data_IF_581722636818
#
_entry.id   IF_581722636818
#
_cell.length_a   1.000
_cell.length_b   1.000
_cell.length_c   1.000
_cell.angle_alpha   90.00
_cell.angle_beta   90.00
_cell.angle_gamma   90.00
#
_symmetry.space_group_name_H-M   'P 1'
#
loop_
_entity.id
_entity.type
_entity.pdbx_description
1 polymer ?
#
# COMPACT_ATOMS: atom_id res chain seq x y z
N UNK A 1 13.97 1.58 -9.18
CA UNK A 1 14.37 2.72 -8.57
C UNK A 1 13.96 4.02 -9.13
N UNK A 2 12.88 4.34 -8.88
CA UNK A 2 12.21 5.67 -9.91
C UNK A 2 12.89 6.82 -9.92
N UNK A 3 12.76 7.98 -10.24
CA UNK A 3 13.82 9.24 -10.25
C UNK A 3 13.41 9.62 -8.60
N UNK A 4 14.25 10.42 -8.57
CA UNK A 4 14.30 10.75 -7.08
C UNK A 4 13.62 11.91 -6.84
N UNK A 5 12.29 11.60 -6.09
CA UNK A 5 11.18 12.64 -5.76
C UNK A 5 11.85 14.09 -5.14
N UNK A 6 11.50 14.77 -5.45
CA UNK A 6 12.14 16.59 -5.17
C UNK A 6 11.69 16.26 -3.43
N UNK A 7 12.95 17.45 -2.79
CA UNK A 7 12.75 17.40 -1.48
C UNK A 7 11.38 18.09 -0.97
N UNK A 8 10.50 18.52 -1.95
CA UNK A 8 9.35 18.27 -1.26
C UNK A 8 8.28 17.35 -1.16
N UNK A 9 8.70 16.42 -1.15
CA UNK A 9 7.60 15.35 -0.65
C UNK A 9 8.27 14.48 0.25
N UNK A 10 9.46 14.59 0.64
CA UNK A 10 9.89 13.90 1.56
C UNK A 10 10.83 14.45 2.87
N UNK A 11 9.94 15.01 3.85
CA UNK A 11 9.96 14.82 5.02
C UNK A 11 10.57 14.00 6.12
N UNK A 12 11.05 14.01 6.81
CA UNK A 12 11.59 13.55 8.14
C UNK A 12 10.34 13.28 8.96
N UNK A 13 9.71 14.00 8.96
CA UNK A 13 8.43 14.32 9.61
C UNK A 13 7.07 13.57 9.24
N UNK A 14 7.56 12.77 7.73
CA UNK A 14 6.76 11.63 7.44
C UNK A 14 6.19 10.34 8.04
N UNK A 15 5.41 10.01 8.73
CA UNK A 15 4.85 8.84 8.93
C UNK A 15 4.48 8.12 7.94
N UNK A 16 5.47 6.82 7.68
CA UNK A 16 4.79 6.03 6.74
C UNK A 16 4.46 4.69 7.42
N UNK A 17 3.37 4.27 7.39
CA UNK A 17 2.67 3.38 7.90
C UNK A 17 2.75 1.98 6.56
N UNK A 18 3.17 0.87 7.23
CA UNK A 18 3.01 -0.39 6.20
C UNK A 18 1.59 -1.16 6.33
N UNK A 19 0.93 -0.76 4.91
CA UNK A 19 -0.23 -1.34 5.00
C UNK A 19 -0.21 -2.76 5.06
N UNK A 20 0.54 -3.38 4.34
CA UNK A 20 0.42 -5.30 5.13
C UNK A 20 0.56 -5.38 6.24
N UNK A 21 1.25 -4.96 7.25
CA UNK A 21 1.61 -4.66 8.35
C UNK A 21 1.25 -3.92 9.78
N UNK A 22 0.54 -2.81 8.92
CA UNK A 22 -0.01 -1.94 9.91
C UNK A 22 1.44 -0.98 10.73
N UNK A 23 2.23 -1.48 10.93
CA UNK A 23 3.83 -0.84 11.41
C UNK A 23 4.55 0.14 10.53
N UNK A 24 5.39 0.64 11.36
CA UNK A 24 6.26 1.93 11.24
C UNK A 24 7.49 1.15 11.42
N UNK A 25 7.70 0.16 11.56
CA UNK A 25 9.33 -0.30 12.19
C UNK A 25 10.05 -0.53 11.06
N UNK A 26 9.92 -0.10 9.74
CA UNK A 26 10.51 -0.27 8.53
C UNK A 26 10.77 -1.63 7.65
N UNK A 27 10.50 -2.91 8.65
CA UNK A 27 10.63 -3.94 8.14
C UNK A 27 9.66 -3.93 6.72
N UNK A 28 10.17 -4.84 6.06
CA UNK A 28 9.95 -5.35 4.66
C UNK A 28 8.49 -6.62 4.76
N UNK A 29 7.68 -6.19 4.31
CA UNK A 29 5.93 -6.97 4.51
C UNK A 29 6.70 -8.11 2.83
N UNK A 30 6.58 -9.46 2.68
CA UNK A 30 6.67 -10.12 2.04
C UNK A 30 5.02 -10.27 1.07
N UNK A 31 5.35 -10.41 -0.53
CA UNK A 31 4.41 -10.20 -0.69
C UNK A 31 2.45 -10.94 -0.84
N UNK A 32 2.87 -12.14 -0.03
CA UNK A 32 1.97 -13.23 1.01
C UNK A 32 1.22 -12.20 1.93
N UNK A 33 1.94 -11.04 2.76
CA UNK A 33 0.86 -10.08 3.32
C UNK A 33 -0.11 -9.68 2.67
N UNK A 34 0.13 -9.68 1.45
CA UNK A 34 -0.66 -8.28 0.47
C UNK A 34 -2.24 -9.81 0.24
N UNK A 35 -2.90 -9.26 0.97
CA UNK A 35 -4.46 -10.07 1.14
C UNK A 35 -5.14 -9.61 -0.31
N UNK A 36 -5.23 -8.67 -1.27
CA UNK A 36 -5.78 -8.51 -2.41
C UNK A 36 -5.65 -7.27 -3.11
N UNK A 37 -5.04 -6.81 -3.88
CA UNK A 37 -5.15 -5.81 -4.93
C UNK A 37 -6.52 -5.89 -5.52
N UNK A 38 -7.00 -4.80 -6.34
CA UNK A 38 -7.92 -4.83 -6.96
C UNK A 38 -7.48 -3.26 -8.57
N UNK A 39 -7.82 -4.27 -9.69
CA UNK A 39 -7.85 -2.96 -10.79
C UNK A 39 -8.56 -2.56 -11.06
N UNK A 40 -8.71 -1.37 -11.89
CA UNK A 40 -9.29 -0.70 -12.43
C UNK A 40 -10.65 -0.97 -13.62
N UNK A 41 -10.35 -2.10 -14.35
CA UNK A 41 -11.26 -2.99 -14.85
C UNK A 41 -12.53 -3.30 -14.56
N UNK A 42 -13.01 -3.20 -13.19
CA UNK A 42 -14.10 -3.78 -12.78
C UNK A 42 -14.58 -4.89 -12.12
N UNK A 43 -13.27 -5.74 -11.80
CA UNK A 43 -13.54 -6.97 -12.05
C UNK A 43 -13.24 -6.68 -9.83
N UNK A 44 -14.40 -7.87 -9.86
CA UNK A 44 -14.79 -8.05 -8.25
C UNK A 44 -13.39 -8.88 -7.60
N UNK A 45 -12.56 -9.30 -8.46
CA UNK A 45 -11.35 -10.31 -8.39
C UNK A 45 -10.70 -9.81 -7.55
N UNK A 46 -10.09 -10.11 -6.54
CA UNK A 46 -9.14 -9.88 -5.49
C UNK A 46 -7.57 -10.29 -6.16
N UNK A 47 -6.44 -9.57 -6.28
CA UNK A 47 -4.83 -9.82 -6.90
C UNK A 47 -4.35 -10.31 -5.71
N UNK A 48 -4.19 -11.18 -4.58
CA UNK A 48 -3.53 -11.54 -3.34
C UNK A 48 -1.91 -11.58 -4.40
N UNK A 49 -0.88 -11.23 -3.30
CA UNK A 49 0.64 -11.02 -3.42
C UNK A 49 0.69 -10.21 -4.95
N UNK A 50 0.03 -9.59 -5.15
CA UNK A 50 0.08 -7.81 -6.00
C UNK A 50 1.38 -7.72 -5.45
N UNK A 51 1.43 -6.91 -4.56
CA UNK A 51 2.53 -6.12 -4.05
C UNK A 51 3.33 -6.40 -3.03
N UNK A 52 4.76 -6.31 -2.47
CA UNK A 52 5.27 -6.34 -1.54
C UNK A 52 5.06 -4.72 -0.85
N UNK A 53 5.96 -4.54 0.32
CA UNK A 53 5.81 -3.16 0.64
C UNK A 53 6.91 -3.41 1.60
N UNK A 54 7.46 -1.76 1.75
CA UNK A 54 8.48 -1.65 2.93
C UNK A 54 8.42 -0.03 3.18
N UNK A 55 8.59 0.49 4.12
CA UNK A 55 8.88 2.24 4.56
C UNK A 55 9.96 2.20 4.76
N UNK A 56 10.31 3.29 3.74
CA UNK A 56 12.07 3.92 3.61
C UNK A 56 11.55 5.28 3.45
N UNK A 57 12.45 6.27 4.67
CA UNK A 57 12.80 7.76 4.42
C UNK A 57 10.93 8.51 3.75
N UNK A 58 10.31 7.86 5.02
CA UNK A 58 8.86 8.68 5.30
C UNK A 58 7.92 8.16 3.95
N UNK A 59 8.21 7.22 3.38
CA UNK A 59 7.60 6.46 2.01
C UNK A 59 7.48 5.13 1.70
N UNK A 60 6.41 4.40 1.59
CA UNK A 60 5.94 3.37 1.02
C UNK A 60 6.64 3.27 -0.29
N UNK A 61 7.79 1.92 -0.05
CA UNK A 61 8.24 1.41 -1.78
C UNK A 61 7.81 0.19 -1.67
N UNK A 62 7.31 -0.02 -3.15
CA UNK A 62 6.88 -1.73 -3.42
C UNK A 62 8.13 -1.88 -4.73
N UNK A 63 8.83 -3.09 -4.34
CA UNK A 63 9.82 -3.87 -5.05
C UNK A 63 9.67 -4.03 -6.37
N UNK A 64 8.65 -4.97 -6.26
CA UNK A 64 8.08 -5.34 -7.37
C UNK A 64 6.25 -5.50 -7.52
N UNK A 65 5.47 -5.64 -8.53
CA UNK A 65 4.52 -5.83 -8.99
C UNK A 65 4.55 -7.14 -10.01
N UNK A 66 3.52 -7.87 -8.72
CA UNK A 66 3.06 -9.22 -9.55
C UNK A 66 2.00 -9.10 -10.41
N UNK A 67 1.72 -8.80 -11.26
CA UNK A 67 0.24 -8.73 -11.88
C UNK A 67 0.87 -7.74 -13.33
N UNK A 68 -0.06 -7.86 -14.14
CA UNK A 68 0.52 -6.77 -15.36
C UNK A 68 -1.11 -6.14 -15.45
N UNK A 69 -1.77 -5.95 -14.11
CA UNK A 69 -2.66 -4.63 -14.28
C UNK A 69 -3.03 -3.23 -13.60
N UNK A 70 -1.44 -3.07 -13.22
CA UNK A 70 -0.67 -2.06 -12.40
C UNK A 70 0.01 -1.27 -13.11
N UNK A 71 -0.48 -1.13 -14.71
CA UNK A 71 0.58 -0.56 -15.45
C UNK A 71 0.64 1.31 -16.21
N UNK A 72 -0.69 1.72 -15.40
CA UNK A 72 -0.58 3.11 -15.86
C UNK A 72 0.18 3.95 -14.73
N UNK A 73 1.13 4.50 -15.10
CA UNK A 73 2.18 5.73 -14.56
C UNK A 73 1.97 7.03 -14.82
N UNK A 74 1.20 7.64 -14.88
CA UNK A 74 1.13 8.93 -15.22
C UNK A 74 1.94 9.94 -14.28
N UNK A 75 2.67 9.76 -13.34
CA UNK A 75 3.41 10.48 -11.91
C UNK A 75 4.57 10.05 -12.78
N UNK A 76 5.41 9.57 -14.07
CA UNK A 76 6.37 9.22 -14.19
C UNK A 76 7.02 7.60 -14.08
N UNK A 77 7.90 7.31 -14.15
CA UNK A 77 8.40 5.31 -14.17
C UNK A 77 8.68 5.84 -12.80
N UNK A 78 8.01 4.10 -12.52
CA UNK A 78 8.26 3.48 -10.69
C UNK A 78 7.40 4.37 -10.11
N UNK A 79 6.28 5.05 -10.46
CA UNK A 79 5.50 5.87 -9.58
C UNK A 79 4.28 5.50 -9.63
N UNK A 80 3.67 4.58 -8.69
CA UNK A 80 2.36 3.90 -8.57
C UNK A 80 1.58 4.58 -7.56
N UNK A 81 1.31 5.74 -7.65
CA UNK A 81 0.43 7.02 -6.74
C UNK A 81 -0.84 6.73 -7.50
N UNK A 82 -1.46 6.17 -8.27
CA UNK A 82 -2.44 5.61 -9.02
C UNK A 82 -2.79 5.02 -8.29
N UNK A 83 -2.46 4.18 -7.67
CA UNK A 83 -2.78 2.83 -6.81
C UNK A 83 -2.68 2.52 -5.60
N UNK A 84 -2.40 3.81 -5.02
CA UNK A 84 -2.26 3.60 -3.35
C UNK A 84 -3.32 2.85 -2.51
N UNK A 85 -4.64 3.00 -2.83
CA UNK A 85 -5.38 2.43 -2.23
C UNK A 85 -5.93 0.70 -3.36
N UNK A 86 -5.18 0.82 -4.37
CA UNK A 86 -5.57 -0.31 -5.11
C UNK A 86 -4.88 -1.36 -5.10
N UNK A 87 -3.29 -1.41 -4.94
CA UNK A 87 -2.62 -2.14 -4.35
C UNK A 87 -2.69 -2.68 -2.70
N UNK A 88 -3.33 -2.43 -2.02
CA UNK A 88 -3.80 -2.73 -0.75
C UNK A 88 -5.24 -2.71 -0.25
N UNK A 89 -6.23 -2.95 -1.18
CA UNK A 89 -7.14 -2.88 -0.82
C UNK A 89 -7.99 -3.55 0.23
N UNK A 90 -7.84 -4.57 0.12
CA UNK A 90 -8.22 -5.79 0.95
C UNK A 90 -7.63 -6.10 2.42
N UNK A 91 -6.34 -5.66 2.83
CA UNK A 91 -5.56 -4.92 3.61
C UNK A 91 -6.44 -3.79 4.74
N UNK A 92 -6.62 -2.84 3.29
CA UNK A 92 -7.18 -1.61 4.01
C UNK A 92 -8.76 -2.04 4.77
N UNK A 93 -9.12 -2.48 3.72
CA UNK A 93 -10.67 -3.26 4.61
C UNK A 93 -10.69 -4.01 5.20
N UNK A 94 -10.11 -5.25 5.85
CA UNK A 94 -9.59 -5.70 6.95
C UNK A 94 -9.50 -4.45 8.46
N UNK A 95 -8.23 -3.82 8.05
CA UNK A 95 -7.98 -2.56 9.33
C UNK A 95 -9.12 -1.92 9.56
N UNK A 96 -9.85 -1.36 8.59
CA UNK A 96 -10.96 -0.30 8.58
C UNK A 96 -11.79 -0.99 9.62
N UNK A 97 -12.47 -2.49 8.90
CA UNK A 97 -13.40 -3.56 10.06
C UNK A 97 -12.93 -3.37 11.71
N UNK A 98 -11.76 -3.57 11.64
CA UNK A 98 -10.89 -4.06 12.59
C UNK A 98 -10.97 -2.31 13.77
N UNK A 99 -10.51 -1.49 13.39
CA UNK A 99 -10.74 -0.25 14.09
C UNK A 99 -12.22 -0.17 14.41
N UNK A 100 -13.08 0.13 13.43
CA UNK A 100 -14.85 0.41 14.25
C UNK A 100 -14.87 -1.01 14.66
N UNK A 101 -14.80 -2.41 14.68
CA UNK A 101 -15.28 -2.71 16.19
C UNK A 101 -14.48 -2.23 16.92
N UNK A 102 -13.14 -2.51 17.24
CA UNK A 102 -12.65 -1.61 18.12
C UNK A 102 -13.22 -0.80 19.10
N UNK A 103 -13.68 0.55 17.70
CA UNK A 103 -13.85 1.83 18.95
C UNK A 103 -15.56 0.96 19.54
N UNK A 104 -16.57 0.65 18.89
CA UNK A 104 -17.90 0.10 18.76
C UNK A 104 -17.48 -1.09 20.46
N UNK A 105 -16.43 -1.56 20.52
CA UNK A 105 -16.66 -2.23 21.73
C UNK A 105 -15.96 -1.37 23.00
N UNK A 106 -15.45 -0.27 23.18
CA UNK A 106 -15.10 0.55 23.77
C UNK A 106 -16.16 1.49 24.51
N UNK A 107 -17.29 1.72 23.70
CA UNK A 107 -18.45 2.22 23.73
C UNK A 107 -19.78 1.57 24.08
N UNK A 108 -19.77 0.13 24.84
CA UNK A 108 -20.43 -0.63 25.26
C UNK A 108 -19.71 -0.74 26.57
#
# INVERSE_FOLDING_TARGET
>A
MGPRAGSLFASPDNICVNPLTWSTDGARAPHEANLGAVNFAGSDTHEPGAADAQCREGRLRVSEIRSNHYTLMPLGRDNFHIYDYALFYVNIRQNAQARVDAYLRERN
#
